data_IF_304075207125
#
_entry.id   IF_304075207125
#
_cell.length_a   1.000
_cell.length_b   1.000
_cell.length_c   1.000
_cell.angle_alpha   90.00
_cell.angle_beta   90.00
_cell.angle_gamma   90.00
#
_symmetry.space_group_name_H-M   'P 1'
#
loop_
_entity.id
_entity.type
_entity.pdbx_description
1 polymer ?
#
# COMPACT_ATOMS: atom_id res chain seq x y z
N UNK A 1 5.42 -4.38 -15.64
CA UNK A 1 5.55 -4.79 -14.07
C UNK A 1 6.04 -3.00 -13.65
N UNK A 2 5.60 -2.70 -12.44
CA UNK A 2 6.28 -1.66 -11.76
C UNK A 2 6.58 -1.75 -10.15
N UNK A 3 8.05 -1.14 -10.07
CA UNK A 3 8.41 -1.13 -8.53
C UNK A 3 8.25 0.02 -7.87
N UNK A 4 8.23 0.09 -7.02
CA UNK A 4 8.60 1.14 -5.81
C UNK A 4 9.33 1.24 -4.72
N UNK A 5 10.04 1.94 -4.16
CA UNK A 5 11.38 2.35 -3.00
C UNK A 5 10.81 2.33 -1.94
N UNK A 6 11.32 1.48 -1.35
CA UNK A 6 11.11 2.01 0.54
C UNK A 6 11.40 3.20 1.19
N UNK A 7 10.38 3.55 1.66
CA UNK A 7 9.75 5.39 2.06
C UNK A 7 10.41 5.07 3.70
N UNK A 8 10.99 6.11 3.84
CA UNK A 8 11.50 6.28 4.80
C UNK A 8 10.54 7.81 5.70
N UNK A 9 10.55 7.40 6.97
CA UNK A 9 10.32 9.00 7.52
C UNK A 9 11.38 9.84 7.93
N UNK A 10 10.73 10.84 8.66
CA UNK A 10 11.93 11.90 8.60
C UNK A 10 13.24 11.27 9.40
N UNK A 11 12.79 10.51 10.45
CA UNK A 11 13.70 9.95 11.63
C UNK A 11 14.53 9.05 11.21
N UNK A 12 14.27 8.14 10.04
CA UNK A 12 15.11 7.53 9.03
C UNK A 12 14.19 5.93 9.39
N UNK A 13 12.74 5.84 10.35
CA UNK A 13 12.22 4.73 10.16
C UNK A 13 11.46 4.42 9.59
N UNK A 14 11.31 2.71 8.57
CA UNK A 14 10.39 2.58 7.34
C UNK A 14 9.02 3.15 7.67
N UNK A 15 8.19 3.60 6.42
CA UNK A 15 7.27 3.93 6.40
C UNK A 15 6.42 2.80 5.95
N UNK A 16 5.17 2.44 6.66
CA UNK A 16 4.86 1.30 5.91
C UNK A 16 3.62 1.55 5.13
N UNK A 17 3.95 1.37 3.53
CA UNK A 17 3.50 1.29 2.18
C UNK A 17 2.49 0.42 1.85
N UNK A 18 2.95 -0.81 2.40
CA UNK A 18 2.58 -1.95 1.53
C UNK A 18 1.28 -2.34 2.19
N UNK A 19 0.01 -2.46 1.38
CA UNK A 19 -1.23 -3.09 1.88
C UNK A 19 -1.32 -4.72 0.95
N UNK A 20 -1.93 -5.20 1.97
CA UNK A 20 -2.70 -6.71 1.16
C UNK A 20 -3.82 -6.53 0.66
N UNK A 21 -4.95 -7.14 -0.09
CA UNK A 21 -6.48 -6.77 -0.57
C UNK A 21 -6.99 -7.31 1.08
N UNK A 22 -7.79 -6.68 0.81
CA UNK A 22 -9.13 -6.97 2.10
C UNK A 22 -9.62 -8.13 2.24
N UNK A 23 -9.46 -8.98 2.64
CA UNK A 23 -11.02 -10.11 2.94
C UNK A 23 -12.29 -9.64 3.52
N UNK A 24 -13.38 -10.10 3.32
CA UNK A 24 -14.91 -9.36 3.90
C UNK A 24 -15.00 -8.88 5.31
N UNK A 25 -13.56 -9.46 6.52
CA UNK A 25 -13.82 -9.12 7.60
C UNK A 25 -12.90 -8.15 8.11
N UNK A 26 -12.04 -7.88 6.86
CA UNK A 26 -10.78 -6.62 6.96
C UNK A 26 -11.83 -5.56 6.45
N UNK A 27 -12.51 -5.53 5.13
CA UNK A 27 -13.15 -4.60 4.35
C UNK A 27 -14.50 -4.04 5.14
N UNK A 28 -15.08 -4.86 6.45
CA UNK A 28 -16.04 -4.76 7.20
C UNK A 28 -15.40 -3.69 8.89
N UNK A 29 -14.20 -4.34 9.47
CA UNK A 29 -13.53 -4.02 10.24
C UNK A 29 -12.96 -2.28 9.65
N UNK A 30 -12.41 -1.94 8.34
CA UNK A 30 -11.74 -0.91 8.13
C UNK A 30 -13.07 0.00 7.61
N UNK A 31 -14.42 -0.24 6.98
CA UNK A 31 -15.60 0.58 7.20
C UNK A 31 -15.90 1.48 8.52
N UNK A 32 -15.79 0.36 9.46
CA UNK A 32 -16.28 0.65 11.07
C UNK A 32 -15.26 1.41 11.96
N UNK A 33 -13.91 1.75 11.33
CA UNK A 33 -12.73 2.18 11.52
C UNK A 33 -11.64 1.83 12.51
N UNK A 34 -11.74 0.16 12.83
CA UNK A 34 -11.78 -0.68 14.03
C UNK A 34 -10.01 -0.59 14.21
N UNK A 35 -9.20 0.10 12.81
CA UNK A 35 -7.99 -0.10 12.55
C UNK A 35 -7.47 0.85 14.22
N UNK A 36 -8.78 1.95 13.91
CA UNK A 36 -7.94 2.88 15.08
C UNK A 36 -7.91 2.79 16.32
N UNK A 37 -9.17 1.66 17.19
CA UNK A 37 -9.22 1.43 18.12
C UNK A 37 -7.75 0.80 18.75
N UNK A 38 -7.14 -0.13 18.35
CA UNK A 38 -5.81 -0.48 18.60
C UNK A 38 -5.00 -0.47 16.92
N UNK A 39 -3.81 0.12 16.80
CA UNK A 39 -2.71 -0.57 16.28
C UNK A 39 -2.36 -1.34 16.00
N UNK A 40 -2.18 -1.89 15.33
CA UNK A 40 -1.70 -3.82 14.96
C UNK A 40 -2.58 -4.79 15.71
N UNK A 41 -3.90 -4.30 15.67
CA UNK A 41 -4.57 -5.46 16.17
C UNK A 41 -4.50 -7.03 15.07
N UNK A 42 -4.84 -8.25 15.39
CA UNK A 42 -4.67 -9.17 14.29
C UNK A 42 -5.93 -9.23 13.38
N UNK A 43 -7.07 -8.09 13.35
CA UNK A 43 -8.00 -8.16 12.54
C UNK A 43 -7.71 -7.25 11.31
N UNK A 44 -6.86 -6.10 11.89
CA UNK A 44 -6.46 -5.32 11.05
C UNK A 44 -5.05 -5.39 10.11
N UNK A 45 -4.20 -5.63 11.28
CA UNK A 45 -2.74 -5.76 11.00
C UNK A 45 -1.91 -6.81 9.62
N UNK A 46 -3.16 -7.85 9.28
CA UNK A 46 -2.81 -8.23 8.13
C UNK A 46 -3.06 -7.44 6.79
N UNK A 47 -4.11 -6.54 6.61
CA UNK A 47 -4.44 -5.68 5.76
C UNK A 47 -3.39 -4.74 5.79
N UNK A 48 -2.87 -4.14 6.81
CA UNK A 48 -1.46 -3.26 6.74
C UNK A 48 -0.27 -3.69 6.81
N UNK A 49 -0.07 -5.14 6.41
CA UNK A 49 0.89 -5.47 6.04
C UNK A 49 2.21 -5.44 7.13
N UNK A 50 1.81 -5.16 8.56
CA UNK A 50 2.89 -5.07 9.67
C UNK A 50 3.75 -5.42 9.34
N UNK A 51 3.98 -7.21 9.18
CA UNK A 51 4.95 -8.53 9.13
C UNK A 51 5.34 -8.60 7.70
N UNK A 52 5.43 -7.34 7.30
CA UNK A 52 5.86 -7.12 5.47
C UNK A 52 7.87 -6.90 6.08
N UNK A 53 8.39 -7.92 5.23
CA UNK A 53 9.90 -7.51 5.63
C UNK A 53 10.29 -6.31 4.51
N UNK A 54 10.78 -5.27 4.52
CA UNK A 54 10.98 -4.22 3.78
C UNK A 54 12.82 -4.51 3.80
N UNK A 55 13.46 -5.66 4.19
CA UNK A 55 15.04 -5.48 3.62
C UNK A 55 15.33 -6.45 2.56
N UNK A 56 13.81 -6.28 1.57
CA UNK A 56 14.31 -7.77 0.30
C UNK A 56 13.26 -6.93 -0.86
N UNK A 57 13.77 -7.15 -1.97
CA UNK A 57 13.03 -7.04 -2.83
C UNK A 57 11.95 -8.34 -3.23
N UNK A 58 10.18 -7.79 -3.30
CA UNK A 58 9.46 -8.99 -3.27
C UNK A 58 8.35 -8.20 -4.14
N UNK A 59 7.84 -9.09 -4.71
CA UNK A 59 6.10 -8.79 -4.98
C UNK A 59 5.06 -8.45 -3.91
N UNK A 60 4.63 -6.96 -3.94
CA UNK A 60 3.64 -6.90 -3.09
C UNK A 60 2.05 -7.15 -3.83
N UNK A 61 0.69 -7.36 -3.21
CA UNK A 61 -0.43 -6.98 -3.89
C UNK A 61 -0.99 -5.47 -4.11
N UNK A 62 -0.17 -4.93 -3.03
CA UNK A 62 -0.75 -3.52 -3.57
C UNK A 62 0.34 -2.45 -2.88
N UNK A 63 0.38 -1.32 -3.34
CA UNK A 63 1.32 -0.48 -2.49
C UNK A 63 0.99 0.94 -2.84
N UNK A 64 1.08 1.78 -1.44
CA UNK A 64 0.77 3.56 -1.48
C UNK A 64 1.40 4.06 -2.12
N UNK A 65 0.51 5.05 -3.05
CA UNK A 65 0.74 5.72 -4.01
C UNK A 65 2.40 6.89 -3.41
N UNK A 66 3.52 6.64 -3.75
CA UNK A 66 4.49 7.45 -3.25
C UNK A 66 5.48 7.91 -5.31
N UNK A 67 5.75 6.79 -5.32
CA UNK A 67 6.96 7.05 -6.46
C UNK A 67 7.00 5.62 -7.52
N UNK A 68 6.71 5.57 -8.06
CA UNK A 68 6.87 4.33 -9.12
C UNK A 68 7.84 4.43 -10.37
N UNK A 69 8.53 3.21 -10.50
CA UNK A 69 9.46 2.81 -11.21
C UNK A 69 8.97 1.72 -12.42
N UNK A 70 8.49 2.11 -14.22
CA UNK A 70 7.80 1.52 -14.45
C UNK A 70 8.65 1.68 -15.86
N UNK A 71 9.33 0.54 -16.79
CA UNK A 71 9.36 0.21 -17.69
C UNK A 71 8.45 1.15 -19.38
N UNK A 72 8.84 1.77 -19.87
CA UNK A 72 8.06 2.82 -20.75
C UNK A 72 7.18 1.65 -21.69
N UNK A 73 7.21 0.69 -22.08
CA UNK A 73 5.98 -0.35 -22.67
C UNK A 73 4.96 -0.75 -21.96
N UNK A 74 5.76 -0.86 -20.58
CA UNK A 74 4.38 -1.33 -19.70
C UNK A 74 3.51 -0.38 -19.63
N UNK A 75 4.36 1.46 -19.54
CA UNK A 75 3.25 2.44 -19.39
C UNK A 75 2.48 2.92 -21.18
N UNK A 76 2.86 2.23 -22.19
CA UNK A 76 2.43 2.58 -23.33
C UNK A 76 0.84 1.63 -23.38
N UNK A 77 1.31 0.36 -22.79
CA UNK A 77 0.21 -0.68 -22.60
C UNK A 77 -0.87 -0.89 -21.82
N UNK A 78 -0.36 0.11 -20.79
CA UNK A 78 -1.57 0.03 -19.57
C UNK A 78 -1.74 1.38 -19.30
N UNK A 79 -1.45 2.32 -20.25
CA UNK A 79 -2.14 3.42 -19.99
C UNK A 79 -1.56 4.29 -18.60
N UNK A 80 -1.84 5.34 -18.95
CA UNK A 80 -1.72 6.34 -17.55
C UNK A 80 -2.49 6.49 -16.47
N UNK A 81 -2.30 7.08 -14.79
CA UNK A 81 -3.46 6.72 -13.82
C UNK A 81 -4.42 7.54 -14.15
N UNK A 82 -5.89 7.60 -13.82
CA UNK A 82 -7.10 7.97 -14.45
C UNK A 82 -6.85 9.43 -13.94
N UNK A 83 -7.19 10.73 -14.73
CA UNK A 83 -7.19 11.49 -14.39
C UNK A 83 -8.37 12.45 -13.74
N UNK A 84 -9.41 11.41 -13.99
CA UNK A 84 -10.49 12.10 -13.45
C UNK A 84 -10.58 11.34 -11.84
N UNK A 85 -9.88 11.11 -11.75
CA UNK A 85 -9.83 10.97 -10.11
C UNK A 85 -9.38 11.97 -9.31
N UNK A 86 -10.36 12.46 -8.19
CA UNK A 86 -10.58 13.49 -7.54
C UNK A 86 -8.84 13.78 -6.55
N UNK A 87 -8.66 14.93 -7.01
CA UNK A 87 -6.86 15.09 -5.76
C UNK A 87 -7.21 15.01 -4.30
N UNK A 88 -8.49 15.11 -3.53
CA UNK A 88 -8.39 14.11 -2.34
C UNK A 88 -9.67 14.20 -1.58
N UNK A 89 -10.03 13.07 -0.52
CA UNK A 89 -11.04 13.35 0.10
C UNK A 89 -10.54 12.71 1.69
#
# INVERSE_FOLDING_TARGET
>A
GVVTPVVRNADGTVQPTVRRFPNLKQAVAQSLDLHRLRPGNKLTGHYYGLDFDYSQTQPVPSVGTTCYFLRRQAYDQVGVFDEGFPPNF
#
